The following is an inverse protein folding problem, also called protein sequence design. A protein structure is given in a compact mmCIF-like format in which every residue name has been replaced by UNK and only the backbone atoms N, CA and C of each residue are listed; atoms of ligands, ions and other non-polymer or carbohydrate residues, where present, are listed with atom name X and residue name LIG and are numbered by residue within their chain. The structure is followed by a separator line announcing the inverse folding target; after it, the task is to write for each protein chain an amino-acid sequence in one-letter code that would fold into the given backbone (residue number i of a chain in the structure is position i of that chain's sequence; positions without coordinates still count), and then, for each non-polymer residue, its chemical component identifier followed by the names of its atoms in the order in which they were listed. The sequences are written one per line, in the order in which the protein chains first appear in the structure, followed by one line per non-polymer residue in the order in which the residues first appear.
data_IF_141303547905
#
_entry.id   IF_141303547905
#
_cell.length_a   1.000
_cell.length_b   1.000
_cell.length_c   1.000
_cell.angle_alpha   90.00
_cell.angle_beta   90.00
_cell.angle_gamma   90.00
#
_symmetry.space_group_name_H-M   'P 1'
#
loop_
_entity.id
_entity.type
_entity.pdbx_description
1 polymer ?
#
# COMPACT_ATOMS: atom_id res chain seq x y z
N UNK A 1 -47.91 28.50 26.15
CA UNK A 1 -47.79 27.56 24.60
C UNK A 1 -47.36 28.06 23.42
N UNK A 2 -46.55 27.56 23.16
CA UNK A 2 -45.24 26.49 22.56
C UNK A 2 -44.29 27.41 22.46
N UNK A 3 -43.06 27.89 22.52
CA UNK A 3 -41.52 27.88 21.95
C UNK A 3 -41.26 26.95 21.33
N UNK A 4 -41.30 26.36 19.98
CA UNK A 4 -40.84 25.25 19.55
C UNK A 4 -39.85 26.53 18.69
N UNK A 5 -38.07 25.92 19.32
CA UNK A 5 -36.89 26.18 19.01
C UNK A 5 -36.64 25.39 18.03
N UNK A 6 -36.96 25.31 16.76
CA UNK A 6 -36.07 24.44 15.34
C UNK A 6 -34.98 24.71 16.21
N UNK A 7 -33.99 22.95 16.52
CA UNK A 7 -32.95 23.42 16.25
C UNK A 7 -32.47 22.62 14.88
N UNK A 8 -32.02 23.47 14.20
CA UNK A 8 -31.43 23.05 12.98
C UNK A 8 -30.41 22.32 12.80
N UNK A 9 -30.25 20.97 13.21
CA UNK A 9 -29.13 19.67 13.47
C UNK A 9 -28.23 20.47 11.97
N UNK A 10 -27.13 21.15 11.65
CA UNK A 10 -26.04 20.91 10.68
C UNK A 10 -25.51 19.86 10.32
N UNK A 11 -26.39 18.59 9.80
CA UNK A 11 -25.37 17.50 9.38
C UNK A 11 -24.40 17.82 8.34
N UNK A 12 -22.81 18.19 9.15
CA UNK A 12 -21.72 18.71 8.09
C UNK A 12 -21.59 17.05 7.77
N UNK A 13 -21.74 16.94 6.64
CA UNK A 13 -21.25 15.53 6.47
C UNK A 13 -19.60 15.81 5.92
N UNK A 14 -18.84 15.15 6.77
CA UNK A 14 -17.11 15.48 6.54
C UNK A 14 -17.21 14.13 5.46
N UNK A 15 -17.16 14.92 4.04
CA UNK A 15 -16.09 14.00 2.90
C UNK A 15 -15.14 14.21 3.19
N UNK A 16 -14.94 13.08 3.82
CA UNK A 16 -13.44 12.66 4.01
C UNK A 16 -13.16 12.56 2.55
N UNK A 17 -12.21 12.95 2.28
CA UNK A 17 -11.53 13.04 0.38
C UNK A 17 -10.44 11.55 1.19
N UNK A 18 -10.78 10.73 0.08
CA UNK A 18 -9.56 9.51 0.03
C UNK A 18 -8.24 10.37 0.15
N UNK A 19 -6.91 9.82 0.42
CA UNK A 19 -5.94 9.85 0.57
C UNK A 19 -5.70 10.05 -1.04
N UNK A 20 -5.20 10.61 -1.85
CA UNK A 20 -4.88 11.15 -3.11
C UNK A 20 -3.14 9.93 -3.08
N UNK A 21 -3.32 8.91 -3.72
CA UNK A 21 -1.67 8.29 -4.27
C UNK A 21 -1.45 8.78 -5.67
N UNK A 22 0.28 8.77 -5.09
CA UNK A 22 0.75 9.13 -6.56
C UNK A 22 1.11 8.60 -6.97
N UNK A 23 1.11 7.20 -6.63
CA UNK A 23 1.64 6.02 -7.55
C UNK A 23 0.80 4.69 -7.31
N UNK A 24 -0.22 3.99 -8.28
CA UNK A 24 -0.80 2.64 -7.55
C UNK A 24 -0.81 2.03 -9.13
N UNK A 25 -0.46 1.15 -8.48
CA UNK A 25 -0.10 -0.46 -9.52
C UNK A 25 -0.82 -1.81 -8.96
N UNK A 26 -1.31 -2.78 -9.43
CA UNK A 26 -1.94 -4.30 -8.97
C UNK A 26 -1.00 -5.11 -10.05
N UNK A 27 -0.45 -5.78 -8.96
CA UNK A 27 0.35 -7.10 -9.35
C UNK A 27 -0.19 -8.55 -9.10
N UNK A 28 -0.74 -9.03 -10.08
CA UNK A 28 -0.81 -10.29 -9.95
C UNK A 28 -0.02 -11.40 -10.37
N UNK A 29 -0.10 -12.10 -8.92
CA UNK A 29 1.12 -12.72 -8.76
C UNK A 29 1.22 -14.48 -8.92
N UNK A 30 1.63 -15.33 -9.35
CA UNK A 30 1.59 -16.78 -9.03
C UNK A 30 2.54 -17.11 -7.88
N UNK A 31 2.36 -18.35 -7.46
CA UNK A 31 2.67 -18.53 -6.19
C UNK A 31 3.78 -18.29 -6.27
N UNK A 32 4.65 -18.16 -5.08
CA UNK A 32 6.40 -17.78 -5.08
C UNK A 32 7.13 -16.90 -6.19
N UNK A 33 6.44 -16.25 -6.96
CA UNK A 33 6.43 -15.24 -7.94
C UNK A 33 6.71 -13.52 -7.53
N UNK A 34 8.03 -13.38 -7.79
CA UNK A 34 8.32 -11.65 -7.01
C UNK A 34 7.93 -11.13 -7.79
N UNK A 35 6.69 -9.76 -6.63
CA UNK A 35 6.69 -8.82 -7.55
C UNK A 35 7.72 -7.89 -7.14
N UNK A 36 8.22 -6.04 -7.93
CA UNK A 36 9.19 -5.62 -7.56
C UNK A 36 8.72 -4.13 -7.41
N UNK A 37 9.54 -3.40 -7.04
CA UNK A 37 8.80 -2.17 -6.92
C UNK A 37 10.45 -1.09 -6.77
N UNK A 38 11.03 -0.56 -8.04
CA UNK A 38 11.63 -0.03 -7.61
C UNK A 38 11.55 1.85 -7.56
N UNK A 39 12.06 1.97 -6.21
CA UNK A 39 12.24 3.22 -5.98
C UNK A 39 13.63 4.08 -6.16
N UNK A 40 13.65 5.28 -6.61
CA UNK A 40 14.42 5.81 -6.59
C UNK A 40 14.60 7.27 -6.34
N UNK A 41 15.53 7.95 -5.41
CA UNK A 41 15.76 9.18 -4.57
C UNK A 41 15.63 10.34 -5.45
N UNK A 42 15.08 11.24 -5.97
CA UNK A 42 15.28 12.46 -6.61
C UNK A 42 16.01 13.03 -6.53
N UNK A 43 16.95 13.20 -4.98
CA UNK A 43 17.65 14.46 -4.70
C UNK A 43 19.29 13.66 -4.82
N UNK A 44 19.43 11.91 -4.34
CA UNK A 44 20.74 11.29 -4.41
C UNK A 44 20.56 10.16 -5.47
N UNK A 45 20.15 10.11 -6.65
CA UNK A 45 19.42 9.27 -7.36
C UNK A 45 19.65 7.80 -7.16
N UNK A 46 19.26 7.71 -5.81
CA UNK A 46 19.35 5.90 -5.28
C UNK A 46 19.01 5.72 -5.60
N UNK A 47 18.72 4.04 -5.66
CA UNK A 47 17.70 2.78 -6.01
C UNK A 47 18.02 2.15 -5.29
N UNK A 48 16.63 1.80 -4.43
CA UNK A 48 16.38 0.67 -3.78
C UNK A 48 14.87 -0.20 -4.67
N UNK A 49 15.02 -1.11 -3.58
CA UNK A 49 13.62 -2.35 -4.52
C UNK A 49 13.19 -2.54 -2.71
N UNK A 50 12.00 -2.42 -3.25
CA UNK A 50 10.90 -3.30 -2.36
C UNK A 50 10.49 -4.63 -3.36
N UNK A 51 10.88 -5.69 -2.50
CA UNK A 51 10.56 -6.88 -3.41
C UNK A 51 9.41 -7.57 -2.23
N UNK A 52 8.39 -8.54 -3.02
CA UNK A 52 7.57 -9.07 -2.48
C UNK A 52 6.70 -9.94 -3.28
N UNK A 53 6.67 -11.42 -2.45
CA UNK A 53 5.86 -12.29 -2.67
C UNK A 53 5.14 -13.36 -1.51
N UNK A 54 3.84 -13.79 -2.58
CA UNK A 54 3.40 -14.99 -1.17
C UNK A 54 3.66 -16.32 -1.42
N UNK A 55 3.46 -17.16 -0.53
CA UNK A 55 3.45 -18.23 -0.35
C UNK A 55 2.81 -19.61 0.01
N UNK A 56 1.27 -18.73 0.91
CA UNK A 56 0.68 -19.66 1.18
C UNK A 56 -0.63 -18.73 1.28
N UNK A 57 -2.33 -19.81 0.72
CA UNK A 57 -3.26 -18.72 1.04
C UNK A 57 -4.06 -20.15 1.11
N UNK A 58 -4.86 -19.35 2.45
CA UNK A 58 -5.99 -20.29 2.61
C UNK A 58 -7.42 -19.50 2.20
N UNK A 59 -8.49 -20.32 2.81
CA UNK A 59 -9.67 -19.57 1.97
C UNK A 59 -9.97 -18.13 1.76
N UNK A 60 -9.21 -17.12 3.42
CA UNK A 60 -8.96 -15.78 3.54
C UNK A 60 -8.04 -14.94 3.70
N UNK A 61 -6.83 -15.85 4.03
CA UNK A 61 -5.64 -15.60 4.14
C UNK A 61 -4.47 -15.82 3.41
N UNK A 62 -3.73 -14.51 3.28
CA UNK A 62 -2.42 -14.72 2.31
C UNK A 62 -1.30 -14.52 2.98
N UNK A 63 0.01 -15.38 2.99
CA UNK A 63 1.28 -15.60 3.50
C UNK A 63 2.08 -14.66 2.75
N UNK A 64 2.87 -13.20 2.91
CA UNK A 64 3.30 -12.47 1.75
C UNK A 64 4.70 -12.29 2.60
N UNK A 65 5.75 -12.28 1.97
CA UNK A 65 6.87 -12.45 2.63
C UNK A 65 7.58 -10.73 1.88
N UNK A 66 8.06 -10.00 2.80
CA UNK A 66 8.53 -8.74 1.65
C UNK A 66 9.97 -8.28 2.21
N UNK A 67 11.03 -8.00 1.22
CA UNK A 67 12.36 -7.71 1.87
C UNK A 67 12.90 -5.84 1.27
N UNK A 68 13.14 -5.27 1.96
CA UNK A 68 13.10 -3.51 1.76
C UNK A 68 14.68 -3.84 2.29
N UNK A 69 15.66 -3.15 2.05
CA UNK A 69 17.09 -2.41 2.56
C UNK A 69 17.59 -3.80 3.15
N UNK A 70 17.07 -5.22 2.64
CA UNK A 70 18.07 -6.16 3.08
C UNK A 70 17.16 -7.04 4.48
N UNK A 71 16.23 -5.78 4.91
CA UNK A 71 15.19 -6.44 6.21
C UNK A 71 14.01 -7.30 5.37
N UNK A 72 14.38 -8.90 5.65
CA UNK A 72 13.20 -9.78 5.77
C UNK A 72 12.02 -8.74 6.74
N UNK A 73 10.91 -9.15 5.95
CA UNK A 73 9.24 -9.41 6.92
C UNK A 73 8.30 -10.33 6.63
N UNK A 74 7.46 -10.82 7.23
CA UNK A 74 6.25 -11.94 7.21
C UNK A 74 5.08 -11.16 7.75
N UNK A 75 4.15 -11.27 6.78
CA UNK A 75 2.91 -10.94 6.73
C UNK A 75 1.82 -11.56 6.81
N UNK A 76 0.68 -11.81 7.36
CA UNK A 76 -0.76 -12.94 7.04
C UNK A 76 -1.70 -11.26 6.86
N UNK A 77 -1.65 -11.26 5.40
CA UNK A 77 -2.61 -10.35 5.38
C UNK A 77 -4.01 -11.22 4.66
N UNK A 78 -5.04 -10.12 5.03
CA UNK A 78 -6.82 -11.39 5.02
C UNK A 78 -7.56 -10.10 3.83
N UNK A 79 -8.33 -10.78 3.19
CA UNK A 79 -9.39 -10.19 2.67
C UNK A 79 -10.59 -9.32 3.43
N UNK A 80 -10.41 -9.35 4.52
CA UNK A 80 -11.22 -8.46 5.77
C UNK A 80 -10.77 -7.32 5.62
N UNK A 81 -11.01 -6.04 5.48
CA UNK A 81 -10.74 -4.63 5.79
C UNK A 81 -10.28 -4.58 7.16
N UNK A 82 -9.01 -4.06 7.16
CA UNK A 82 -7.97 -3.53 8.15
C UNK A 82 -7.19 -4.51 8.59
N UNK A 83 -7.54 -5.99 7.67
CA UNK A 83 -6.11 -6.96 7.48
C UNK A 83 -5.72 -7.27 6.41
N UNK A 84 -6.31 -6.58 5.26
CA UNK A 84 -5.82 -5.99 3.74
C UNK A 84 -4.82 -5.38 3.49
N UNK A 85 -4.19 -4.93 4.43
CA UNK A 85 -3.56 -3.91 4.15
C UNK A 85 -2.35 -3.62 4.93
N UNK A 86 -0.74 -3.76 4.41
CA UNK A 86 -0.11 -3.40 5.42
C UNK A 86 1.35 -2.17 4.60
N UNK A 87 1.22 -1.36 5.91
CA UNK A 87 2.37 -0.26 5.34
C UNK A 87 3.72 -0.46 5.42
N UNK A 88 4.67 0.18 4.95
CA UNK A 88 6.09 0.51 5.10
C UNK A 88 6.53 1.67 4.54
N UNK A 89 7.27 2.36 5.46
CA UNK A 89 7.99 3.18 5.67
C UNK A 89 9.11 3.26 4.59
N UNK A 90 9.15 3.82 3.57
CA UNK A 90 10.67 3.96 2.40
C UNK A 90 11.24 4.94 3.20
N UNK A 91 10.71 6.22 3.46
CA UNK A 91 11.46 7.62 3.51
C UNK A 91 10.99 7.70 5.19
N UNK A 92 11.68 8.08 5.90
CA UNK A 92 11.35 8.66 7.28
C UNK A 92 10.27 10.47 7.55
N UNK A 93 9.70 10.26 7.76
CA UNK A 93 9.44 11.97 8.24
C UNK A 93 10.59 12.52 8.82
N UNK A 94 10.79 13.74 8.44
CA UNK A 94 11.73 14.34 9.67
C UNK A 94 10.93 15.35 10.49
N UNK A 95 9.39 15.67 10.25
CA UNK A 95 8.93 16.61 10.48
C UNK A 95 8.01 15.89 12.04
N UNK A 96 7.13 17.34 12.45
CA UNK A 96 6.33 16.66 13.89
C UNK A 96 5.15 18.15 13.35
N UNK A 97 4.21 17.44 12.84
CA UNK A 97 3.56 15.97 12.58
C UNK A 97 4.20 15.39 11.32
N UNK A 98 4.03 14.26 11.54
CA UNK A 98 4.97 13.58 10.15
C UNK A 98 4.54 13.47 8.88
N UNK A 99 4.45 14.86 8.36
CA UNK A 99 3.44 14.96 6.51
C UNK A 99 4.68 14.90 5.57
N UNK A 100 5.61 14.34 5.53
CA UNK A 100 6.60 14.73 4.27
C UNK A 100 7.57 12.82 4.68
N UNK A 101 7.40 12.09 5.13
CA UNK A 101 7.86 11.03 4.90
C UNK A 101 6.93 9.91 3.58
N UNK A 102 7.76 9.43 3.05
CA UNK A 102 7.27 8.48 1.80
C UNK A 102 6.81 6.84 2.63
N UNK A 103 5.28 6.64 2.10
CA UNK A 103 4.69 5.18 2.42
C UNK A 103 5.01 4.51 1.19
N UNK A 104 5.05 3.12 1.56
CA UNK A 104 4.38 2.13 0.80
C UNK A 104 3.15 1.33 1.33
N UNK A 105 2.29 0.72 0.70
CA UNK A 105 1.21 0.40 1.02
C UNK A 105 1.15 -0.92 0.62
N UNK A 106 0.84 -2.12 0.66
CA UNK A 106 0.73 -3.35 -0.38
C UNK A 106 -0.39 -3.69 0.71
N UNK A 107 -1.85 -3.96 -0.59
CA UNK A 107 -2.85 -4.33 -0.51
C UNK A 107 -3.68 -5.31 -1.06
N UNK A 108 -4.13 -6.39 -0.21
CA UNK A 108 -3.93 -8.10 -0.88
C UNK A 108 -5.74 -7.50 -1.01
N UNK A 109 -5.85 -7.73 -2.58
CA UNK A 109 -7.30 -7.75 -2.79
C UNK A 109 -8.22 -8.74 -3.17
N UNK A 110 -7.52 -9.29 -3.80
CA UNK A 110 -8.11 -10.75 -4.27
C UNK A 110 -7.23 -12.23 -4.46
N UNK A 111 -7.75 -13.40 -4.36
CA UNK A 111 -7.54 -14.37 -4.80
C UNK A 111 -7.91 -15.40 -5.92
N UNK A 112 -7.81 -15.33 -7.13
CA UNK A 112 -8.42 -16.25 -8.14
C UNK A 112 -7.66 -16.91 -9.22
N UNK A 113 -8.33 -17.89 -9.77
CA UNK A 113 -7.19 -18.59 -10.46
C UNK A 113 -5.42 -19.01 -10.07
N UNK A 114 -5.36 -18.85 -9.13
CA UNK A 114 -4.07 -19.36 -8.34
C UNK A 114 -3.31 -18.03 -8.51
N UNK A 115 -3.68 -16.85 -8.69
CA UNK A 115 -3.12 -15.58 -8.61
C UNK A 115 -3.89 -15.04 -7.26
N UNK A 116 -2.20 -14.57 -6.76
CA UNK A 116 -2.76 -13.43 -5.48
C UNK A 116 -2.85 -11.87 -6.27
N UNK A 117 -3.73 -10.76 -6.20
CA UNK A 117 -4.00 -9.93 -6.41
C UNK A 117 -3.55 -8.62 -5.47
N UNK A 118 -2.37 -8.02 -5.58
CA UNK A 118 -1.81 -7.28 -4.82
C UNK A 118 -1.43 -5.50 -5.08
N UNK A 119 -2.71 -4.83 -4.64
CA UNK A 119 -2.41 -3.66 -5.02
C UNK A 119 -1.23 -2.88 -4.59
N UNK A 120 -0.20 -2.17 -4.90
CA UNK A 120 1.08 -0.98 -4.56
C UNK A 120 0.72 0.03 -4.61
N UNK A 121 0.51 1.13 -3.58
CA UNK A 121 -0.10 2.34 -2.95
C UNK A 121 1.50 3.42 -2.77
N UNK A 122 1.86 4.14 -3.41
CA UNK A 122 2.69 5.21 -2.78
C UNK A 122 1.87 6.46 -2.49
N UNK A 123 2.51 6.86 -1.31
CA UNK A 123 1.71 7.86 -0.86
C UNK A 123 2.97 9.03 -0.31
N UNK A 124 3.37 10.01 -1.55
CA UNK A 124 4.46 10.94 -1.41
C UNK A 124 4.24 12.06 -1.94
N UNK A 125 3.41 12.61 -0.62
CA UNK A 125 2.72 14.35 -0.85
C UNK A 125 3.78 15.22 -1.13
N UNK A 126 5.07 14.95 -1.48
CA UNK A 126 6.09 16.06 -1.33
C UNK A 126 7.20 15.39 -2.91
N UNK A 127 6.96 14.81 -3.38
CA UNK A 127 6.93 13.59 -4.84
C UNK A 127 8.61 13.78 -4.83
N UNK A 128 8.90 13.21 -3.59
CA UNK A 128 10.78 13.14 -3.20
C UNK A 128 10.91 11.81 -3.68
N UNK A 129 10.08 10.51 -4.58
CA UNK A 129 10.90 9.50 -5.37
C UNK A 129 10.04 9.23 -6.51
N UNK A 130 10.84 8.68 -7.84
CA UNK A 130 10.12 8.06 -8.77
C UNK A 130 10.13 6.29 -8.46
N UNK A 131 9.09 6.18 -8.98
CA UNK A 131 8.46 5.04 -8.98
C UNK A 131 8.63 4.11 -9.71
N UNK A 132 8.91 2.85 -10.14
CA UNK A 132 8.74 1.41 -11.45
C UNK A 132 8.37 0.52 -10.77
N UNK A 133 7.50 -0.45 -11.57
CA UNK A 133 6.70 -1.22 -11.07
C UNK A 133 7.38 -2.30 -11.98
N UNK A 134 8.11 -3.28 -11.51
CA UNK A 134 8.52 -4.40 -12.24
C UNK A 134 8.04 -5.55 -12.32
N UNK A 135 7.54 -6.12 -13.18
CA UNK A 135 6.60 -7.45 -13.14
C UNK A 135 7.40 -8.59 -13.23
N UNK A 136 6.71 -9.71 -12.60
CA UNK A 136 7.34 -10.98 -12.63
C UNK A 136 7.86 -11.33 -14.11
N UNK A 137 9.00 -11.98 -14.82
CA UNK A 137 9.06 -12.61 -16.01
C UNK A 137 8.11 -13.68 -15.97
N UNK A 138 7.32 -14.09 -16.61
CA UNK A 138 6.42 -15.24 -17.06
C UNK A 138 7.17 -16.08 -17.10
N UNK A 139 7.84 -16.64 -16.84
CA UNK A 139 8.04 -18.73 -17.07
C UNK A 139 7.25 -19.15 -17.82
N UNK A 140 7.46 -19.37 -19.00
CA UNK A 140 6.62 -19.64 -20.02
C UNK A 140 7.15 -21.24 -19.80
#
# INVERSE_FOLDING_TARGET
MNKIIIFFCCFVFCFATAPDFDHSYVFELPKDEWGRVAIIQKQTNEKEYFDFRWTLFDTTNITVQSFFRRFPRHMVMGLQHGRDRYKQDILPSMKNPPDDGVKLYITFIDFKNNLGSFQIDILDGQKLVDVEFIRPKTRR
#
